data_IF_834366224598
#
_entry.id   IF_834366224598
#
_cell.length_a   1.000
_cell.length_b   1.000
_cell.length_c   1.000
_cell.angle_alpha   90.00
_cell.angle_beta   90.00
_cell.angle_gamma   90.00
#
_symmetry.space_group_name_H-M   'P 1'
#
loop_
_entity.id
_entity.type
_entity.pdbx_description
1 polymer ?
#
# COMPACT_ATOMS: atom_id res chain seq x y z
N UNK A 1 21.21 26.24 -1.58
CA UNK A 1 20.89 25.77 -0.39
C UNK A 1 19.76 24.64 -0.14
N UNK A 2 19.46 24.17 -1.14
CA UNK A 2 18.51 22.55 -1.17
C UNK A 2 18.80 21.19 -0.22
N UNK A 3 19.95 21.02 -0.02
CA UNK A 3 20.38 19.67 0.89
C UNK A 3 19.73 20.10 2.39
N UNK A 4 19.70 20.89 2.44
CA UNK A 4 19.32 21.40 4.28
C UNK A 4 18.00 21.13 4.24
N UNK A 5 16.92 21.60 3.32
CA UNK A 5 15.48 21.66 3.31
C UNK A 5 15.16 19.69 3.35
N UNK A 6 16.39 19.15 2.38
CA UNK A 6 15.85 17.88 1.90
C UNK A 6 15.67 16.49 3.04
N UNK A 7 17.14 16.89 3.90
CA UNK A 7 17.58 16.35 5.24
C UNK A 7 16.37 16.82 6.13
N UNK A 8 15.86 17.67 6.33
CA UNK A 8 14.76 18.41 7.34
C UNK A 8 13.75 17.48 7.12
N UNK A 9 13.30 17.72 5.42
CA UNK A 9 12.04 16.80 5.06
C UNK A 9 12.17 15.36 5.05
N UNK A 10 13.19 14.51 4.98
CA UNK A 10 13.70 13.37 5.44
C UNK A 10 13.41 12.93 6.99
N UNK A 11 13.87 13.48 8.20
CA UNK A 11 13.76 13.73 9.11
C UNK A 11 11.75 13.43 9.17
N UNK A 12 11.25 14.31 9.11
CA UNK A 12 9.74 14.78 8.83
C UNK A 12 9.06 13.27 8.85
N UNK A 13 10.01 13.04 7.20
CA UNK A 13 8.73 11.90 6.51
C UNK A 13 8.96 10.81 7.08
N UNK A 14 10.45 10.36 7.75
CA UNK A 14 10.97 9.17 8.67
C UNK A 14 9.91 9.03 10.01
N UNK A 15 9.39 10.29 10.22
CA UNK A 15 8.15 10.52 11.84
C UNK A 15 6.82 9.63 11.13
N UNK A 16 6.36 10.25 10.06
CA UNK A 16 5.59 9.34 9.69
C UNK A 16 5.50 7.92 9.03
N UNK A 17 6.28 7.50 8.33
CA UNK A 17 6.45 6.68 7.71
C UNK A 17 7.06 5.31 8.51
N UNK A 18 8.15 5.59 9.88
CA UNK A 18 8.82 5.06 10.44
C UNK A 18 10.10 4.27 9.61
N UNK A 19 10.02 5.18 8.36
CA UNK A 19 11.32 4.96 7.71
C UNK A 19 12.89 5.48 8.79
N UNK A 20 14.29 4.66 8.03
CA UNK A 20 15.24 5.41 9.00
C UNK A 20 15.63 6.78 8.14
N UNK A 21 15.83 8.10 8.19
CA UNK A 21 16.03 9.38 7.33
C UNK A 21 16.99 9.18 6.26
N UNK A 22 17.87 8.16 6.12
CA UNK A 22 18.79 7.76 4.98
C UNK A 22 18.12 7.16 3.90
N UNK A 23 16.91 6.21 4.51
CA UNK A 23 15.52 5.67 3.64
C UNK A 23 14.68 6.50 2.99
N UNK A 24 14.35 7.63 4.02
CA UNK A 24 13.02 8.67 3.65
C UNK A 24 13.65 9.55 2.69
N UNK A 25 14.99 9.81 2.77
CA UNK A 25 15.71 10.99 1.83
C UNK A 25 15.33 10.73 -0.01
N UNK A 26 15.74 9.73 -0.38
CA UNK A 26 14.81 9.75 -1.56
C UNK A 26 13.38 9.63 -2.09
N UNK A 27 12.96 9.50 -1.03
CA UNK A 27 11.72 9.85 -1.55
C UNK A 27 11.55 11.43 -1.29
N UNK A 28 12.06 11.94 -0.64
CA UNK A 28 11.39 13.45 -0.91
C UNK A 28 11.35 13.73 -2.12
N UNK A 29 10.34 14.83 -2.48
CA UNK A 29 9.85 15.73 -3.61
C UNK A 29 11.05 16.63 -4.52
N UNK A 30 11.14 17.15 -5.06
CA UNK A 30 11.70 17.53 -6.13
C UNK A 30 11.37 19.53 -5.23
N UNK A 31 10.24 19.90 -4.71
CA UNK A 31 9.86 21.39 -3.79
C UNK A 31 10.64 20.69 -2.32
N UNK A 32 10.41 19.45 -1.60
CA UNK A 32 11.10 19.43 0.00
C UNK A 32 9.64 18.91 0.62
N UNK A 33 8.67 18.51 0.08
CA UNK A 33 7.59 17.83 0.53
C UNK A 33 7.74 16.46 0.51
N UNK A 34 6.95 15.81 1.28
CA UNK A 34 7.27 14.19 1.91
C UNK A 34 7.03 13.27 0.55
N UNK A 35 6.75 13.84 -0.38
CA UNK A 35 6.53 12.83 -2.05
C UNK A 35 5.92 11.73 -1.65
N UNK A 36 5.09 11.88 -0.52
CA UNK A 36 4.09 10.30 -0.48
C UNK A 36 2.92 9.80 -2.19
N UNK A 37 2.56 11.31 -2.61
CA UNK A 37 1.68 10.95 -3.90
C UNK A 37 2.14 11.24 -5.01
N UNK A 38 3.28 12.00 -5.21
CA UNK A 38 4.37 11.94 -6.35
C UNK A 38 4.78 10.90 -7.09
N UNK A 39 4.54 10.65 -8.36
CA UNK A 39 4.80 9.15 -8.67
C UNK A 39 4.46 9.41 -10.22
N UNK A 40 4.82 8.46 -10.93
CA UNK A 40 4.19 7.88 -12.21
C UNK A 40 3.13 7.03 -12.09
N UNK A 41 2.67 7.46 -13.01
CA UNK A 41 1.42 6.84 -13.93
C UNK A 41 0.97 5.40 -13.46
N UNK A 42 2.01 4.65 -13.69
CA UNK A 42 2.58 3.19 -13.51
C UNK A 42 2.64 2.90 -12.20
N UNK A 43 3.30 3.36 -11.26
CA UNK A 43 2.93 3.48 -10.15
C UNK A 43 1.50 3.96 -9.54
N UNK A 44 0.96 4.87 -10.09
CA UNK A 44 -0.56 5.01 -9.44
C UNK A 44 -1.43 3.97 -9.59
N UNK A 45 -0.95 3.03 -10.83
CA UNK A 45 -2.15 1.85 -11.85
C UNK A 45 -1.42 0.64 -10.13
N UNK A 46 -0.65 0.56 -9.88
CA UNK A 46 -0.10 -0.74 -9.15
C UNK A 46 -0.86 -0.08 -7.81
N UNK A 47 -0.04 1.11 -6.99
CA UNK A 47 -0.66 1.26 -5.78
C UNK A 47 -2.09 1.12 -5.55
N UNK A 48 -3.03 1.76 -6.35
CA UNK A 48 -4.18 1.84 -6.59
C UNK A 48 -4.97 0.05 -6.18
N UNK A 49 -3.98 -0.92 -7.72
CA UNK A 49 -4.35 -2.23 -7.59
C UNK A 49 -4.22 -2.98 -6.58
N UNK A 50 -2.80 -2.26 -5.96
CA UNK A 50 -2.82 -3.14 -4.22
C UNK A 50 -3.41 -2.82 -3.07
N UNK A 51 -4.08 -1.53 -2.94
CA UNK A 51 -5.45 -0.91 -2.24
C UNK A 51 -6.22 -2.33 -2.44
N UNK A 52 -6.79 -2.47 -3.61
CA UNK A 52 -7.59 -3.23 -3.83
C UNK A 52 -7.35 -4.49 -3.62
N UNK A 53 -6.11 -5.13 -3.50
CA UNK A 53 -6.11 -6.58 -3.26
C UNK A 53 -5.79 -6.72 -1.76
N UNK A 54 -5.40 -5.54 -0.94
CA UNK A 54 -5.33 -5.27 0.66
C UNK A 54 -6.84 -5.18 0.95
N UNK A 55 -7.69 -4.17 0.37
CA UNK A 55 -8.97 -4.35 1.06
C UNK A 55 -9.98 -5.07 0.55
N UNK A 56 -9.94 -5.81 0.11
CA UNK A 56 -10.64 -7.54 -0.11
C UNK A 56 -10.17 -8.44 0.54
N UNK A 57 -10.29 -8.73 1.48
CA UNK A 57 -9.80 -9.72 2.40
C UNK A 57 -11.05 -10.40 3.71
N UNK A 58 -10.61 -11.65 3.95
CA UNK A 58 -11.37 -11.83 4.96
C UNK A 58 -12.64 -12.71 4.52
N UNK A 59 -13.77 -12.49 5.25
CA UNK A 59 -15.35 -12.73 5.05
C UNK A 59 -15.60 -11.97 4.31
N UNK A 60 -15.77 -10.21 4.19
CA UNK A 60 -15.98 -9.47 3.18
C UNK A 60 -14.74 -9.68 2.08
N UNK A 61 -15.25 -10.08 1.12
CA UNK A 61 -14.40 -10.14 -0.22
C UNK A 61 -15.28 -9.44 -1.45
N UNK A 62 -15.10 -8.76 -2.43
CA UNK A 62 -16.07 -8.20 -3.37
C UNK A 62 -15.58 -9.92 -3.89
N UNK A 63 -17.19 -10.21 -4.92
CA UNK A 63 -16.66 -11.39 -6.46
C UNK A 63 -15.99 -10.97 -6.99
N UNK A 64 -15.36 -12.70 -6.86
CA UNK A 64 -14.28 -12.68 -8.05
C UNK A 64 -12.94 -12.09 -8.40
N UNK A 65 -12.60 -11.42 -6.47
CA UNK A 65 -10.93 -10.46 -6.37
C UNK A 65 -10.99 -10.72 -5.06
N UNK A 66 -10.60 -12.23 -5.01
CA UNK A 66 -10.28 -13.31 -3.75
C UNK A 66 -8.37 -12.78 -4.00
N UNK A 67 -7.75 -11.54 -3.75
CA UNK A 67 -6.60 -11.08 -3.90
C UNK A 67 -6.05 -11.60 -2.34
N UNK A 68 -5.18 -12.89 -2.00
CA UNK A 68 -4.78 -13.16 -0.49
C UNK A 68 -3.91 -12.41 0.20
N UNK A 69 -3.71 -10.81 -0.50
CA UNK A 69 -2.77 -10.03 0.36
C UNK A 69 -2.93 -8.72 1.69
N UNK A 70 -4.12 -8.99 1.83
CA UNK A 70 -4.53 -8.18 3.06
C UNK A 70 -3.86 -8.40 4.18
N UNK A 71 -3.25 -9.95 4.47
CA UNK A 71 -2.61 -10.44 5.51
C UNK A 71 -1.35 -9.77 5.63
N UNK A 72 -0.55 -8.96 4.76
CA UNK A 72 1.00 -8.28 4.90
C UNK A 72 0.64 -7.66 5.58
N UNK A 73 -0.40 -6.89 6.03
CA UNK A 73 -0.52 -5.99 7.23
C UNK A 73 0.03 -6.54 8.98
N UNK A 74 -0.08 -7.91 8.87
CA UNK A 74 0.39 -8.49 9.95
C UNK A 74 2.07 -8.87 9.93
N UNK A 75 2.70 -8.18 8.92
CA UNK A 75 3.95 -7.68 9.26
C UNK A 75 4.70 -6.71 9.51
N UNK A 76 3.94 -5.73 9.54
CA UNK A 76 3.39 -4.41 10.17
C UNK A 76 4.88 -3.63 8.84
N UNK A 77 4.27 -3.87 7.93
CA UNK A 77 4.98 -3.09 6.33
C UNK A 77 5.11 -1.76 6.84
N UNK A 78 6.71 -1.52 6.68
CA UNK A 78 6.92 -0.03 6.47
C UNK A 78 7.05 0.37 4.44
N UNK A 79 5.95 1.12 4.11
CA UNK A 79 5.44 1.69 3.27
C UNK A 79 6.19 2.83 2.29
N UNK A 80 7.32 2.98 1.24
CA UNK A 80 8.24 3.91 1.55
C UNK A 80 7.66 4.03 -0.26
N UNK A 81 6.76 4.87 -0.46
CA UNK A 81 6.54 5.19 -1.88
C UNK A 81 8.09 6.29 -2.27
N UNK A 82 8.43 5.73 -3.63
CA UNK A 82 9.07 6.90 -4.76
C UNK A 82 8.56 6.84 -5.46
N UNK A 83 8.89 8.04 -6.13
CA UNK A 83 8.37 8.68 -7.44
C UNK A 83 8.53 7.48 -8.76
N UNK A 84 9.19 6.40 -8.90
CA UNK A 84 9.29 5.49 -9.89
C UNK A 84 8.87 4.53 -9.61
N UNK A 85 9.48 4.04 -8.38
CA UNK A 85 9.38 2.45 -7.67
C UNK A 85 8.40 2.79 -6.08
N UNK A 86 8.03 1.36 -5.66
CA UNK A 86 7.01 1.68 -4.64
C UNK A 86 8.56 0.85 -3.73
N UNK A 87 8.49 1.33 -2.56
CA UNK A 87 9.55 0.17 -1.80
C UNK A 87 8.39 -0.14 -0.33
N UNK A 88 8.49 -1.71 -0.11
CA UNK A 88 8.07 -2.41 1.31
C UNK A 88 8.91 -2.67 2.48
N UNK A 89 9.14 -2.09 3.08
CA UNK A 89 10.31 -2.36 3.79
C UNK A 89 9.77 -3.51 5.19
N UNK A 90 10.21 -5.03 5.51
CA UNK A 90 9.47 -5.77 6.19
C UNK A 90 10.73 -6.60 6.65
N UNK A 91 10.45 -7.19 7.96
CA UNK A 91 11.60 -8.11 8.42
C UNK A 91 11.22 -9.42 8.18
N UNK A 92 10.25 -10.23 7.57
CA UNK A 92 10.37 -10.82 6.64
C UNK A 92 10.11 -10.74 5.38
N UNK A 93 10.84 -10.56 4.41
CA UNK A 93 10.97 -9.86 3.06
C UNK A 93 10.65 -11.05 2.13
N UNK A 94 11.48 -12.06 2.14
CA UNK A 94 10.80 -13.43 1.57
C UNK A 94 9.07 -13.89 1.63
N UNK A 95 8.74 -13.77 2.74
CA UNK A 95 7.65 -14.53 2.62
C UNK A 95 6.42 -13.57 2.05
N UNK A 96 6.61 -12.05 2.52
CA UNK A 96 5.89 -10.83 1.79
C UNK A 96 6.20 -10.72 0.34
N UNK A 97 7.68 -11.25 -0.46
CA UNK A 97 7.10 -10.34 -1.96
C UNK A 97 6.89 -12.66 -2.31
N UNK A 98 6.70 -13.57 -1.95
CA UNK A 98 6.11 -14.23 -2.34
C UNK A 98 4.44 -14.29 -2.23
N UNK A 99 4.38 -13.50 -1.07
CA UNK A 99 2.55 -13.40 -1.05
C UNK A 99 2.24 -12.67 -2.05
N UNK A 100 2.93 -11.51 -2.54
CA UNK A 100 2.71 -10.78 -3.34
C UNK A 100 2.53 -11.46 -4.79
N UNK A 101 3.42 -12.16 -5.24
CA UNK A 101 3.52 -12.94 -6.22
C UNK A 101 2.56 -14.08 -6.70
N UNK A 102 2.35 -14.53 -5.65
CA UNK A 102 1.57 -16.43 -5.64
C UNK A 102 2.74 -17.35 -6.08
N UNK A 103 1.84 -18.16 -6.70
CA UNK A 103 2.31 -19.24 -7.61
C UNK A 103 1.48 -19.10 -8.78
N UNK A 104 2.19 -19.98 -9.97
CA UNK A 104 1.45 -19.77 -11.24
C UNK A 104 0.51 -20.76 -11.29
N UNK A 105 0.29 -21.84 -10.64
CA UNK A 105 -1.41 -21.82 -10.11
C UNK A 105 -2.10 -20.77 -9.46
N UNK A 106 -1.70 -20.28 -8.60
CA UNK A 106 -2.23 -19.25 -7.54
C UNK A 106 -1.90 -18.11 -7.48
N UNK A 107 -1.86 -17.28 -8.51
CA UNK A 107 -0.98 -15.75 -8.58
C UNK A 107 -2.26 -14.89 -7.37
N UNK A 108 -1.68 -14.10 -6.46
CA UNK A 108 -2.38 -13.44 -5.95
C UNK A 108 -2.51 -11.63 -5.71
N UNK A 109 -1.76 -11.49 -6.37
CA UNK A 109 -1.94 -10.19 -7.55
C UNK A 109 -1.49 -10.63 -9.24
N UNK A 110 -2.84 -10.69 -9.57
CA UNK A 110 -2.43 -10.78 -11.52
C UNK A 110 -1.58 -9.92 -12.02
N UNK A 111 -0.83 -10.59 -12.37
CA UNK A 111 0.50 -9.56 -13.30
C UNK A 111 1.51 -9.23 -12.61
N UNK A 112 1.58 -9.70 -11.20
CA UNK A 112 2.69 -9.34 -10.38
C UNK A 112 4.33 -10.70 -10.55
N UNK A 113 5.22 -10.38 -10.96
CA UNK A 113 6.30 -10.93 -11.13
C UNK A 113 7.42 -10.94 -10.50
N UNK A 114 8.35 -11.82 -10.42
CA UNK A 114 9.67 -11.43 -10.07
C UNK A 114 10.54 -10.96 -10.64
N UNK A 115 11.03 -9.80 -10.88
CA UNK A 115 11.85 -9.32 -11.75
C UNK A 115 13.38 -10.17 -11.12
N UNK A 116 14.07 -9.97 -9.98
CA UNK A 116 14.98 -9.98 -9.46
C UNK A 116 14.88 -10.19 -7.61
N UNK A 117 15.88 -11.32 -7.54
CA UNK A 117 16.57 -11.15 -6.57
C UNK A 117 17.85 -10.73 -5.79
N UNK A 118 18.03 -9.98 -5.21
CA UNK A 118 19.17 -9.24 -4.94
C UNK A 118 19.79 -9.66 -3.36
N UNK A 119 20.70 -10.94 -3.56
CA UNK A 119 21.22 -11.03 -2.43
C UNK A 119 19.96 -11.95 -1.58
N UNK A 120 19.70 -11.64 0.01
CA UNK A 120 18.48 -12.56 0.50
C UNK A 120 17.77 -11.66 1.00
N UNK A 121 18.27 -10.23 0.85
CA UNK A 121 17.02 -9.47 1.72
C UNK A 121 16.30 -8.31 1.01
N UNK A 122 16.60 -8.28 -0.81
CA UNK A 122 16.07 -7.75 -0.93
C UNK A 122 15.43 -7.99 -2.73
N UNK A 123 13.74 -7.89 -2.80
CA UNK A 123 13.12 -8.53 -4.34
C UNK A 123 12.90 -7.48 -4.76
N UNK A 124 13.01 -7.57 -6.27
CA UNK A 124 12.49 -6.71 -6.73
C UNK A 124 11.29 -7.43 -7.51
N UNK A 125 10.11 -7.09 -7.92
CA UNK A 125 9.09 -6.88 -8.42
C UNK A 125 8.52 -6.52 -9.48
N UNK A 126 7.72 -6.71 -10.37
CA UNK A 126 7.20 -5.51 -11.34
C UNK A 126 5.85 -6.48 -12.07
N UNK A 127 4.96 -5.80 -11.93
CA UNK A 127 3.17 -5.70 -12.38
C UNK A 127 3.38 -5.61 -13.70
N UNK A 128 3.37 -6.75 -14.64
CA UNK A 128 3.59 -6.75 -15.50
C UNK A 128 2.34 -6.09 -16.70
N UNK A 129 1.00 -5.76 -16.42
CA UNK A 129 0.16 -4.65 -17.03
C UNK A 129 0.46 -3.51 -16.81
N UNK A 130 1.05 -3.02 -15.97
CA UNK A 130 1.04 -1.22 -15.65
C UNK A 130 2.69 -1.36 -15.99
N UNK A 131 3.40 -2.04 -15.51
CA UNK A 131 5.23 -1.80 -16.05
C UNK A 131 6.00 -1.34 -14.75
N UNK A 132 4.87 -1.23 -13.73
CA UNK A 132 5.42 -0.75 -12.16
C UNK A 132 6.41 -1.43 -11.68
N UNK A 133 7.40 -1.01 -11.00
CA UNK A 133 8.11 -1.44 -10.17
C UNK A 133 8.23 -1.51 -8.60
N UNK A 134 8.44 -2.46 -7.82
CA UNK A 134 8.26 -2.38 -6.31
C UNK A 134 9.38 -3.25 -5.60
N UNK A 135 9.77 -2.73 -5.12
CA UNK A 135 10.66 -3.39 -3.57
C UNK A 135 10.48 -4.27 -2.46
N UNK A 136 10.66 -5.00 -2.28
CA UNK A 136 10.34 -5.79 -0.71
C UNK A 136 11.94 -5.66 -0.38
N UNK A 137 12.07 -5.46 0.85
CA UNK A 137 13.31 -5.29 1.79
C UNK A 137 13.28 -5.23 3.26
N UNK A 138 14.57 -5.89 3.49
CA UNK A 138 14.40 -5.79 5.11
C UNK A 138 15.09 -4.86 5.28
N UNK A 139 15.12 -3.77 6.73
CA UNK A 139 15.08 -2.83 6.84
C UNK A 139 16.74 -2.91 7.63
N UNK A 140 17.19 -1.86 6.33
CA UNK A 140 18.42 -1.16 6.20
C UNK A 140 19.13 -2.01 4.94
N UNK A 141 18.40 -2.98 3.97
CA UNK A 141 19.40 -3.77 2.99
C UNK A 141 19.10 -2.36 1.36
N UNK A 142 17.82 -1.82 1.69
CA UNK A 142 17.88 -0.98 0.65
C UNK A 142 18.83 0.31 0.34
N UNK A 143 19.26 0.74 1.25
CA UNK A 143 20.37 1.47 1.55
C UNK A 143 21.98 1.09 1.08
N UNK A 144 22.11 -0.11 0.88
CA UNK A 144 23.67 -1.05 1.38
C UNK A 144 23.94 -1.61 -0.10
N UNK A 145 22.77 -1.64 -0.88
CA UNK A 145 23.25 -2.85 -1.74
C UNK A 145 22.65 -2.52 -3.07
N UNK A 146 23.40 -1.86 -3.53
CA UNK A 146 23.73 -1.71 -5.45
C UNK A 146 24.76 -2.29 -5.06
N UNK A 147 26.03 -3.32 -4.49
CA UNK A 147 26.87 -3.77 -4.68
C UNK A 147 26.36 -5.52 -5.40
N UNK A 148 26.78 -5.70 -7.08
CA UNK A 148 26.58 -6.66 -7.95
C UNK A 148 25.54 -8.22 -7.07
N UNK A 149 24.03 -7.54 -8.22
CA UNK A 149 23.24 -8.31 -7.79
C UNK A 149 23.59 -9.89 -8.71
N UNK A 150 23.42 -11.06 -7.57
CA UNK A 150 23.55 -12.15 -7.58
C UNK A 150 22.06 -12.34 -7.94
N UNK A 151 22.13 -13.18 -9.73
CA UNK A 151 20.90 -14.01 -10.28
C UNK A 151 20.47 -15.12 -9.55
N UNK A 152 20.12 -15.55 -7.98
CA UNK A 152 19.86 -16.47 -7.71
C UNK A 152 19.55 -17.61 -8.77
N UNK A 153 19.89 -19.32 -8.54
CA UNK A 153 19.31 -19.72 -9.77
C UNK A 153 17.82 -20.34 -9.60
N UNK A 154 17.35 -20.10 -8.67
CA UNK A 154 16.09 -21.01 -8.40
C UNK A 154 14.76 -20.23 -8.34
N UNK A 155 15.15 -19.32 -9.03
CA UNK A 155 13.34 -18.43 -9.26
C UNK A 155 12.53 -19.19 -10.29
N UNK A 156 13.31 -19.86 -10.87
CA UNK A 156 12.46 -20.81 -11.90
C UNK A 156 11.64 -21.58 -11.18
N UNK A 157 11.02 -21.43 -10.14
CA UNK A 157 9.61 -22.26 -9.66
C UNK A 157 8.39 -21.10 -9.09
N UNK A 158 9.02 -19.46 -9.76
CA UNK A 158 8.09 -18.73 -9.74
C UNK A 158 8.00 -17.96 -10.88
N UNK A 159 7.06 -17.11 -10.89
CA UNK A 159 6.12 -16.21 -11.67
C UNK A 159 7.56 -15.44 -11.85
N UNK A 160 7.96 -15.50 -13.34
CA UNK A 160 9.43 -14.31 -13.90
C UNK A 160 8.47 -13.40 -14.86
N UNK A 161 9.45 -12.45 -14.74
CA UNK A 161 8.77 -11.57 -15.92
C UNK A 161 8.79 -11.90 -17.19
N UNK A 162 9.81 -12.93 -17.96
CA UNK A 162 9.61 -13.59 -18.91
C UNK A 162 8.12 -14.33 -19.34
N UNK A 163 7.50 -14.74 -17.99
CA UNK A 163 6.32 -15.30 -17.99
C UNK A 163 5.05 -14.66 -18.16
N UNK A 164 3.93 -14.41 -19.46
CA UNK A 164 3.04 -13.79 -20.44
C UNK A 164 2.27 -13.70 -18.76
N UNK A 165 1.07 -12.98 -18.96
CA UNK A 165 -0.08 -13.29 -18.12
C UNK A 165 -1.03 -14.38 -18.83
N UNK A 166 -1.38 -15.11 -17.57
CA UNK A 166 -2.11 -16.28 -18.15
C UNK A 166 -3.33 -15.63 -18.10
N UNK A 167 -4.65 -16.89 -19.04
CA UNK A 167 -5.75 -16.33 -19.13
C UNK A 167 -6.22 -16.33 -17.83
N UNK A 168 -6.49 -16.66 -16.77
CA UNK A 168 -6.80 -17.02 -15.54
C UNK A 168 -6.91 -15.33 -14.85
N UNK A 169 -5.16 -14.94 -15.20
CA UNK A 169 -4.53 -13.47 -14.71
C UNK A 169 -5.66 -12.25 -15.49
N UNK A 170 -5.52 -12.63 -16.86
CA UNK A 170 -6.33 -11.82 -17.78
C UNK A 170 -7.60 -11.37 -17.52
N UNK A 171 -8.38 -12.77 -16.84
CA UNK A 171 -9.88 -12.06 -16.39
C UNK A 171 -10.02 -12.14 -14.81
N UNK A 172 -9.00 -12.18 -14.48
CA UNK A 172 -9.01 -11.51 -12.67
C UNK A 172 -8.89 -9.71 -13.07
N UNK A 173 -8.00 -9.46 -13.60
CA UNK A 173 -7.59 -8.08 -13.99
C UNK A 173 -8.99 -7.61 -14.56
N UNK A 174 -9.91 -8.02 -16.02
CA UNK A 174 -10.44 -7.41 -16.40
C UNK A 174 -11.95 -7.29 -15.55
N UNK A 175 -12.04 -8.22 -14.33
CA UNK A 175 -12.86 -8.53 -13.16
C UNK A 175 -12.78 -7.02 -12.18
N UNK A 176 -11.95 -6.32 -12.08
CA UNK A 176 -11.36 -5.19 -11.65
C UNK A 176 -12.82 -4.50 -12.19
N UNK A 177 -13.19 -3.68 -11.56
CA UNK A 177 -14.16 -2.31 -12.04
C UNK A 177 -13.58 -1.36 -12.24
N UNK A 178 -14.04 -0.55 -13.48
CA UNK A 178 -13.39 0.75 -14.16
C UNK A 178 -13.25 1.55 -12.91
N UNK A 179 -11.92 2.26 -12.77
CA UNK A 179 -11.36 3.46 -11.50
C UNK A 179 -11.26 4.72 -12.49
N UNK A 180 -11.63 5.35 -12.27
CA UNK A 180 -12.16 6.99 -12.42
C UNK A 180 -10.15 7.40 -12.22
N UNK A 181 -9.60 8.20 -13.32
CA UNK A 181 -8.11 8.94 -12.77
C UNK A 181 -8.44 9.41 -11.57
N UNK A 182 -9.01 10.14 -10.62
CA UNK A 182 -9.37 10.48 -9.21
C UNK A 182 -9.65 9.50 -8.15
N UNK A 183 -10.05 8.46 -8.56
CA UNK A 183 -10.47 7.55 -7.51
C UNK A 183 -8.74 6.73 -7.27
N UNK A 184 -8.47 6.30 -8.43
CA UNK A 184 -6.95 5.40 -8.84
C UNK A 184 -5.72 6.83 -7.75
N UNK A 185 -5.96 7.71 -7.68
CA UNK A 185 -5.10 8.72 -6.92
C UNK A 185 -5.51 8.83 -5.32
N UNK A 186 -6.86 8.66 -5.31
CA UNK A 186 -7.48 8.32 -3.58
C UNK A 186 -6.81 7.28 -3.52
N UNK A 187 -7.18 5.88 -4.04
CA UNK A 187 -6.75 4.59 -3.81
C UNK A 187 -5.07 4.11 -3.80
N UNK A 188 -3.95 4.92 -4.64
CA UNK A 188 -2.73 5.14 -4.59
C UNK A 188 -2.58 5.59 -3.12
N UNK A 189 -3.02 6.81 -2.74
CA UNK A 189 -3.04 7.78 -1.57
C UNK A 189 -2.77 6.81 -0.47
N UNK A 190 -4.57 6.37 -0.63
CA UNK A 190 -4.77 5.32 1.18
C UNK A 190 -3.76 4.30 1.09
N UNK A 191 -3.27 3.20 -0.03
CA UNK A 191 -2.19 2.00 0.21
C UNK A 191 -1.18 3.10 0.88
N UNK A 192 -0.58 3.74 -0.29
CA UNK A 192 0.71 4.59 0.92
C UNK A 192 0.39 4.77 2.82
N UNK A 193 -0.47 5.02 2.60
CA UNK A 193 -0.82 5.64 4.07
C UNK A 193 -1.60 4.73 4.92
N UNK A 194 -1.31 3.25 4.58
CA UNK A 194 -1.42 2.01 5.50
C UNK A 194 -0.77 1.75 6.42
N UNK A 195 0.26 2.38 6.95
CA UNK A 195 1.39 2.15 7.85
C UNK A 195 2.29 3.33 8.37
N UNK A 196 1.24 4.85 8.06
CA UNK A 196 1.68 5.59 9.03
C UNK A 196 1.14 6.17 9.77
N UNK A 197 2.18 6.39 10.52
CA UNK A 197 1.85 6.89 12.41
C UNK A 197 2.03 8.78 12.33
N UNK A 198 1.11 9.20 13.19
CA UNK A 198 1.64 10.88 13.58
C UNK A 198 2.75 10.62 14.52
N UNK A 199 3.94 11.24 14.39
CA UNK A 199 4.61 11.38 15.24
C UNK A 199 4.12 12.07 16.72
N UNK A 200 3.10 13.14 16.36
CA UNK A 200 2.36 13.21 17.61
C UNK A 200 1.33 12.78 18.41
N UNK A 201 1.17 11.55 17.51
CA UNK A 201 0.18 10.67 18.07
C UNK A 201 -1.45 10.71 18.20
N UNK A 202 -1.64 11.35 16.90
CA UNK A 202 -2.59 11.84 16.84
C UNK A 202 -3.74 10.55 16.18
N UNK A 203 -2.96 9.96 15.16
CA UNK A 203 -3.15 8.73 14.26
C UNK A 203 -2.12 7.49 14.36
N UNK A 204 -2.38 6.41 14.09
CA UNK A 204 -1.30 5.09 13.87
C UNK A 204 -2.45 4.02 12.78
N UNK A 205 -1.82 3.95 11.80
CA UNK A 205 -1.93 2.62 10.88
C UNK A 205 -1.18 1.32 11.06
N UNK A 206 -0.07 1.76 11.62
CA UNK A 206 0.90 1.06 11.39
C UNK A 206 0.76 -0.34 12.85
N UNK A 207 -0.19 -1.05 12.46
CA UNK A 207 -1.02 -2.11 13.42
C UNK A 207 -1.88 -2.89 13.08
N UNK A 208 -2.03 -3.68 11.77
CA UNK A 208 -3.63 -4.30 12.11
C UNK A 208 -3.69 -5.23 12.39
N UNK A 209 -3.39 -5.96 13.83
CA UNK A 209 -3.45 -6.87 14.45
C UNK A 209 -3.45 -6.20 15.99
N UNK A 210 -3.59 -5.28 16.21
CA UNK A 210 -3.57 -4.13 17.82
C UNK A 210 -3.81 -3.15 17.62
N UNK A 211 -4.53 -2.67 18.66
CA UNK A 211 -4.63 -1.08 18.68
C UNK A 211 -3.42 -0.70 19.11
N UNK A 212 -2.35 -0.03 18.42
CA UNK A 212 -1.09 0.81 18.72
C UNK A 212 -1.10 1.90 19.33
N UNK A 213 -2.38 2.57 19.71
CA UNK A 213 -2.37 3.64 20.67
C UNK A 213 -3.27 3.04 21.66
N UNK A 214 -3.22 1.82 22.37
CA UNK A 214 -3.99 1.30 23.12
C UNK A 214 -5.44 2.07 23.89
N UNK A 215 -6.24 2.43 23.09
CA UNK A 215 -7.32 3.03 22.87
C UNK A 215 -8.51 1.64 24.16
N UNK A 216 -8.84 2.31 24.89
CA UNK A 216 -9.88 1.02 26.30
C UNK A 216 -11.34 0.80 24.96
N UNK A 217 -11.08 1.00 23.74
CA UNK A 217 -12.35 0.05 23.26
C UNK A 217 -11.42 -1.04 22.41
N UNK A 218 -12.01 -2.41 23.10
CA UNK A 218 -12.35 -3.34 22.50
C UNK A 218 -12.66 -3.81 21.33
N UNK A 219 -12.29 -3.63 20.53
CA UNK A 219 -12.68 -4.59 19.31
C UNK A 219 -12.39 -5.73 19.57
N UNK A 220 -13.42 -6.86 19.40
CA UNK A 220 -13.06 -8.21 19.52
C UNK A 220 -12.33 -8.39 18.58
N UNK A 221 -10.78 -9.50 19.67
CA UNK A 221 -9.62 -10.17 18.46
C UNK A 221 -10.73 -10.83 17.12
N UNK A 222 -11.14 -10.27 15.95
CA UNK A 222 -11.42 -11.02 14.87
C UNK A 222 -10.33 -10.87 14.10
N UNK A 223 -10.25 -11.50 13.30
CA UNK A 223 -9.69 -11.56 11.82
C UNK A 223 -9.87 -9.92 10.78
N UNK A 224 -9.13 -9.24 10.77
CA UNK A 224 -9.56 -7.56 10.29
C UNK A 224 -10.14 -8.56 8.73
N UNK A 225 -11.39 -7.64 8.53
CA UNK A 225 -12.16 -8.36 6.93
C UNK A 225 -12.35 -6.93 6.46
N UNK A 226 -12.42 -7.01 5.37
CA UNK A 226 -12.53 -5.64 4.72
C UNK A 226 -12.81 -5.81 3.19
N UNK A 227 -13.80 -4.69 2.90
CA UNK A 227 -14.65 -5.04 1.05
C UNK A 227 -14.23 -3.27 0.24
N UNK A 228 -13.48 -3.85 -0.25
CA UNK A 228 -13.15 -2.47 -1.38
C UNK A 228 -14.16 -2.80 -2.94
N UNK A 229 -15.17 -1.96 -2.85
CA UNK A 229 -15.67 -2.39 -4.40
C UNK A 229 -16.38 -1.04 -4.89
N UNK A 230 -16.65 -0.77 -5.92
CA UNK A 230 -17.22 -0.05 -6.76
C UNK A 230 -17.40 0.06 -8.07
N UNK A 231 -17.65 1.60 -8.88
CA UNK A 231 -17.40 1.40 -10.17
C UNK A 231 -17.32 3.16 -10.68
N UNK A 232 -16.11 3.05 -11.60
CA UNK A 232 -15.88 4.90 -11.71
C UNK A 232 -15.56 5.55 -11.15
N UNK A 233 -16.09 6.80 -10.63
CA UNK A 233 -16.18 7.63 -9.28
C UNK A 233 -16.04 7.35 -7.89
N UNK A 234 -17.19 6.65 -8.11
CA UNK A 234 -18.51 5.74 -6.69
C UNK A 234 -17.56 4.09 -6.33
N UNK A 235 -17.27 4.58 -4.57
CA UNK A 235 -16.68 3.30 -4.39
C UNK A 235 -17.02 2.96 -2.85
N UNK A 236 -17.46 2.20 -1.95
CA UNK A 236 -17.32 1.92 -0.87
C UNK A 236 -16.60 1.14 -0.13
N UNK A 237 -15.84 1.51 1.13
CA UNK A 237 -14.91 0.99 2.03
C UNK A 237 -15.62 0.69 3.02
N UNK A 238 -15.81 -1.07 3.38
CA UNK A 238 -16.15 -1.82 4.52
C UNK A 238 -15.46 -2.24 5.21
N UNK A 239 -14.89 -1.79 6.46
CA UNK A 239 -14.03 -2.39 6.99
C UNK A 239 -13.66 -2.84 8.41
N UNK A 240 -13.64 -3.66 9.01
CA UNK A 240 -13.55 -4.57 10.12
C UNK A 240 -12.84 -4.98 10.56
N UNK A 241 -12.13 -4.17 11.77
CA UNK A 241 -10.77 -4.30 12.48
C UNK A 241 -9.90 -3.44 12.58
N UNK A 242 -8.76 -3.07 13.01
CA UNK A 242 -7.49 -2.23 12.94
C UNK A 242 -6.80 -2.51 11.72
N UNK A 243 -6.38 -1.30 11.81
CA UNK A 243 -6.49 -0.33 12.42
C UNK A 243 -8.11 0.52 12.35
N UNK A 244 -8.43 2.08 13.12
CA UNK A 244 -10.06 2.33 13.01
C UNK A 244 -10.02 3.03 11.80
N UNK A 245 -11.18 3.37 11.17
CA UNK A 245 -11.05 4.22 9.69
C UNK A 245 -11.12 5.42 10.33
N UNK A 246 -11.08 5.92 11.57
CA UNK A 246 -10.77 7.30 11.70
C UNK A 246 -9.37 7.59 11.72
N UNK A 247 -8.22 6.44 12.39
CA UNK A 247 -6.81 6.49 12.03
C UNK A 247 -7.24 6.91 10.38
N UNK A 248 -7.67 6.06 9.56
CA UNK A 248 -7.55 6.36 7.91
C UNK A 248 -7.82 7.93 7.74
N UNK A 249 -8.93 8.76 8.03
CA UNK A 249 -9.50 9.41 8.13
C UNK A 249 -8.56 10.74 8.28
N UNK A 250 -7.73 10.65 9.79
CA UNK A 250 -6.98 11.55 10.28
C UNK A 250 -5.39 11.39 8.96
N UNK A 251 -5.02 10.61 9.06
CA UNK A 251 -3.90 10.29 7.99
C UNK A 251 -3.96 11.17 6.63
N UNK A 252 -5.28 10.38 6.06
CA UNK A 252 -5.90 10.97 4.15
C UNK A 252 -5.71 12.55 4.74
N UNK A 253 -6.43 13.61 5.78
CA UNK A 253 -6.57 14.91 6.16
C UNK A 253 -5.35 15.37 6.68
N UNK A 254 -4.59 14.71 6.95
CA UNK A 254 -3.46 15.64 8.19
C UNK A 254 -2.47 16.24 7.03
N UNK A 255 -2.22 17.70 7.50
CA UNK A 255 -2.18 18.75 6.91
C UNK A 255 -0.15 18.70 5.98
N UNK A 256 0.74 17.58 6.86
CA UNK A 256 1.67 17.25 6.01
C UNK A 256 1.69 16.58 5.44
N UNK A 257 0.79 15.39 5.75
CA UNK A 257 0.77 13.67 5.33
C UNK A 257 -0.23 13.67 4.46
N UNK A 258 -1.53 14.02 4.76
CA UNK A 258 -2.72 13.75 3.93
C UNK A 258 -2.42 13.87 2.15
N UNK A 259 -3.53 13.73 1.93
CA UNK A 259 -3.54 13.89 0.31
C UNK A 259 -4.22 14.96 -0.11
N UNK A 260 -3.59 15.89 -1.00
CA UNK A 260 -3.59 16.99 -1.08
C UNK A 260 -4.93 17.20 -1.77
N UNK A 261 -6.18 17.86 -1.79
CA UNK A 261 -7.16 17.94 -2.02
C UNK A 261 -8.74 16.77 -1.76
N UNK A 262 -8.08 15.99 -0.74
CA UNK A 262 -8.71 15.76 0.07
C UNK A 262 -9.99 15.99 0.45
N UNK A 263 -11.09 15.76 0.95
CA UNK A 263 -12.17 16.34 1.98
C UNK A 263 -12.90 15.22 2.97
N UNK A 264 -13.16 15.10 3.87
CA UNK A 264 -14.22 13.83 4.32
C UNK A 264 -15.59 15.17 5.21
N UNK A 265 -16.26 14.61 4.88
CA UNK A 265 -18.06 14.40 5.54
C UNK A 265 -18.00 13.48 6.07
N UNK A 266 -18.82 13.34 7.24
CA UNK A 266 -19.34 12.63 8.17
C UNK A 266 -20.73 12.57 7.87
N UNK A 267 -21.11 11.10 7.81
CA UNK A 267 -22.58 10.74 7.09
C UNK A 267 -23.16 10.87 8.48
N UNK A 268 -22.89 9.55 9.20
CA UNK A 268 -23.23 9.22 10.03
C UNK A 268 -22.15 8.77 11.26
N UNK A 269 -22.57 8.09 12.67
CA UNK A 269 -21.19 7.89 13.98
C UNK A 269 -20.71 7.19 12.85
N UNK A 270 -20.86 6.28 11.93
CA UNK A 270 -20.03 4.97 11.55
C UNK A 270 -19.64 4.78 10.41
N UNK A 271 -19.85 6.14 9.59
CA UNK A 271 -19.49 6.40 7.87
C UNK A 271 -19.11 7.67 7.71
N UNK A 272 -18.37 7.90 7.13
CA UNK A 272 -17.52 9.05 6.51
C UNK A 272 -17.45 8.96 4.61
N UNK A 273 -17.44 10.00 3.91
CA UNK A 273 -17.66 10.08 2.83
C UNK A 273 -16.47 11.14 2.41
N UNK A 274 -15.35 10.43 2.26
CA UNK A 274 -14.23 10.85 1.31
C UNK A 274 -14.13 11.13 0.12
N UNK A 275 -13.50 12.33 -0.35
CA UNK A 275 -13.66 12.95 -1.76
C UNK A 275 -12.59 13.22 -2.06
N UNK A 276 -11.81 13.60 -3.33
CA UNK A 276 -11.07 13.62 -4.11
C UNK A 276 -11.28 13.57 -5.49
N UNK A 277 -11.14 15.25 -6.12
CA UNK A 277 -11.94 15.56 -7.08
C UNK A 277 -13.61 15.22 -7.44
N UNK A 278 -13.63 14.06 -8.50
CA UNK A 278 -14.77 13.78 -8.81
C UNK A 278 -15.16 12.51 -7.97
N UNK A 279 -13.94 11.60 -7.46
CA UNK A 279 -14.18 10.73 -6.35
C UNK A 279 -14.93 10.66 -5.41
N UNK A 280 -15.73 9.91 -5.24
CA UNK A 280 -16.92 9.53 -3.77
C UNK A 280 -16.32 8.03 -3.22
N UNK A 281 -15.36 8.41 -2.36
CA UNK A 281 -15.43 7.05 -1.33
C UNK A 281 -16.12 6.80 0.00
N UNK A 282 -17.12 6.08 0.05
CA UNK A 282 -17.90 5.33 1.05
C UNK A 282 -17.18 4.63 1.82
N UNK A 283 -16.70 4.96 3.49
CA UNK A 283 -16.56 4.69 4.30
C UNK A 283 -17.03 3.81 5.27
N UNK A 284 -17.45 3.20 5.37
CA UNK A 284 -18.23 2.11 7.03
C UNK A 284 -17.74 1.54 7.29
N UNK A 285 -17.52 1.93 8.77
CA UNK A 285 -17.40 1.03 9.97
C UNK A 285 -18.44 0.69 10.13
N UNK A 286 -18.22 -1.21 10.21
CA UNK A 286 -19.15 -1.86 10.91
C UNK A 286 -19.05 -2.22 12.17
N UNK A 287 -19.50 -1.18 12.82
CA UNK A 287 -19.50 -2.11 14.83
C UNK A 287 -20.87 -2.94 14.64
N UNK A 288 -20.20 -4.05 15.42
CA UNK A 288 -21.56 -4.95 15.60
C UNK A 288 -21.45 -4.96 16.79
#
# INVERSE_FOLDING_TARGET
MPHTTAKTASLVRAGFTGEVPATALPGIDRSGGLGLDQCTPEQTELRALLALACFNHGTLTAPRLRWRVGQIGAYDPVVSPRFDHLVLIVDACDNVALRLVGSSTDPHIAGMRVEERLGHHLWRLRHLPSGAQMYVSERNAFSSSQRRAQRLPNLRRRLSVEEPLTADEQDRLAAVPRISPSMKRLLAGIWVRMSLRDPDGSFDLGGWCTDPLRRTVERARRAPSSRLWGHEERWDLEWRGYPFPTDLIAALTHPAAGIEGVTVDRTSTHSWLVRLGDAELHLHDEEL
#
